data_IF_716911011974
#
_entry.id   IF_716911011974
#
_cell.length_a   1.000
_cell.length_b   1.000
_cell.length_c   1.000
_cell.angle_alpha   90.00
_cell.angle_beta   90.00
_cell.angle_gamma   90.00
#
_symmetry.space_group_name_H-M   'P 1'
#
loop_
_entity.id
_entity.type
_entity.pdbx_description
1 polymer ?
#
# COMPACT_ATOMS: atom_id res chain seq x y z
N UNK A 1 -27.49 15.16 -10.66
CA UNK A 1 -27.53 14.40 -8.84
C UNK A 1 -29.15 14.49 -8.86
N UNK A 2 -29.30 13.71 -8.15
CA UNK A 2 -31.01 14.10 -7.27
C UNK A 2 -30.29 14.61 -5.88
N UNK A 3 -31.57 15.66 -5.74
CA UNK A 3 -31.23 16.80 -4.73
C UNK A 3 -31.24 16.08 -3.15
N UNK A 4 -31.97 14.83 -2.96
CA UNK A 4 -32.14 15.06 -1.63
C UNK A 4 -31.72 13.29 -1.23
N UNK A 5 -30.32 12.83 -1.74
CA UNK A 5 -30.19 11.70 -0.83
C UNK A 5 -28.27 12.02 -0.66
N UNK A 6 -28.28 11.70 0.84
CA UNK A 6 -26.79 12.36 1.17
C UNK A 6 -26.23 10.57 0.66
N UNK A 7 -25.05 10.41 0.34
CA UNK A 7 -24.19 8.89 -0.42
C UNK A 7 -22.73 9.34 -0.06
N UNK A 8 -22.25 8.25 0.34
CA UNK A 8 -20.43 7.95 0.19
C UNK A 8 -20.42 7.03 -1.08
N UNK A 9 -19.36 8.24 -1.65
CA UNK A 9 -18.82 8.04 -2.94
C UNK A 9 -17.41 7.12 -3.09
N UNK A 10 -17.24 6.07 -4.15
CA UNK A 10 -16.27 5.45 -4.06
C UNK A 10 -15.47 5.94 -5.63
N UNK A 11 -14.36 6.37 -5.99
CA UNK A 11 -13.99 6.24 -7.00
C UNK A 11 -12.37 6.13 -7.27
N UNK A 12 -12.63 5.71 -8.41
CA UNK A 12 -11.50 4.68 -8.97
C UNK A 12 -10.06 5.43 -8.81
N UNK A 13 -9.10 5.09 -7.87
CA UNK A 13 -7.75 5.48 -8.10
C UNK A 13 -6.97 4.94 -8.47
N UNK A 14 -6.34 5.91 -9.36
CA UNK A 14 -4.66 5.55 -10.56
C UNK A 14 -4.02 6.37 -10.06
N UNK A 15 -3.05 4.98 -10.18
CA UNK A 15 -1.76 5.70 -9.33
C UNK A 15 -0.52 5.97 -10.63
N UNK A 16 0.22 6.93 -10.29
CA UNK A 16 1.16 7.34 -11.28
C UNK A 16 2.45 7.43 -10.82
N UNK A 17 3.20 6.99 -10.97
CA UNK A 17 4.87 7.00 -10.67
C UNK A 17 5.85 7.58 -11.92
N UNK A 18 6.06 9.04 -11.53
CA UNK A 18 7.26 9.40 -12.30
C UNK A 18 7.06 9.35 -13.85
N UNK A 19 5.41 10.02 -14.24
CA UNK A 19 4.88 10.13 -15.76
C UNK A 19 4.38 8.54 -15.88
N UNK A 20 4.47 7.45 -15.20
CA UNK A 20 3.98 6.23 -15.84
C UNK A 20 2.82 6.07 -15.16
N UNK A 21 1.86 5.71 -16.13
CA UNK A 21 0.73 5.02 -14.86
C UNK A 21 0.18 3.85 -14.76
N UNK A 22 0.71 3.42 -13.68
CA UNK A 22 0.44 1.43 -13.09
C UNK A 22 -0.64 1.02 -13.58
N UNK A 23 -0.87 -0.03 -14.02
CA UNK A 23 -2.23 -0.41 -14.14
C UNK A 23 -2.42 -1.85 -13.77
N UNK A 24 -1.23 -2.48 -12.94
CA UNK A 24 -1.20 -3.71 -12.94
C UNK A 24 -0.24 -3.82 -11.30
N UNK A 25 0.30 -4.63 -10.85
CA UNK A 25 1.39 -5.16 -10.16
C UNK A 25 0.64 -4.16 -8.42
N UNK A 26 1.86 -3.72 -8.23
CA UNK A 26 1.90 -3.14 -6.56
C UNK A 26 1.11 -1.50 -6.85
N UNK A 27 1.46 -0.90 -8.11
CA UNK A 27 0.64 0.02 -8.05
C UNK A 27 -1.00 0.48 -8.71
N UNK A 28 -1.28 -0.89 -8.79
CA UNK A 28 -2.39 -1.67 -9.73
C UNK A 28 -4.16 -0.34 -9.07
N UNK A 29 -4.58 0.11 -9.83
CA UNK A 29 -5.42 0.75 -9.36
C UNK A 29 -6.78 0.12 -8.24
N UNK A 30 -7.21 1.20 -7.34
CA UNK A 30 -8.01 0.75 -6.19
C UNK A 30 -9.21 1.44 -6.34
N UNK A 31 -10.09 1.35 -5.59
CA UNK A 31 -11.40 2.25 -5.30
C UNK A 31 -10.94 2.48 -3.85
N UNK A 32 -11.92 4.19 -3.55
CA UNK A 32 -11.07 4.93 -2.44
C UNK A 32 -12.90 5.49 -1.87
N UNK A 33 -12.63 5.83 -0.86
CA UNK A 33 -14.33 6.26 -0.60
C UNK A 33 -13.53 7.82 -0.30
N UNK A 34 -14.05 8.70 -0.91
CA UNK A 34 -13.05 10.32 -1.09
C UNK A 34 -14.81 11.00 -1.37
N UNK A 35 -15.95 11.09 -1.69
CA UNK A 35 -16.76 12.10 -1.44
C UNK A 35 -17.92 11.46 -0.27
N UNK A 36 -17.76 12.53 0.18
CA UNK A 36 -18.82 11.67 1.49
C UNK A 36 -19.01 12.97 2.73
N UNK A 37 -20.74 13.09 3.11
CA UNK A 37 -20.99 14.27 3.80
C UNK A 37 -20.19 14.05 5.28
N UNK A 38 -19.99 15.27 5.62
CA UNK A 38 -18.87 15.68 6.72
C UNK A 38 -19.27 14.45 7.93
N UNK A 39 -20.39 15.29 8.18
CA UNK A 39 -21.54 14.76 9.28
C UNK A 39 -21.38 13.03 9.22
N UNK A 40 -21.54 12.34 10.11
CA UNK A 40 -21.48 10.83 9.84
C UNK A 40 -20.72 10.25 8.99
N UNK A 41 -19.38 10.76 8.74
CA UNK A 41 -18.40 10.02 8.70
C UNK A 41 -17.08 10.55 9.58
N UNK A 42 -16.38 9.17 9.56
CA UNK A 42 -15.42 8.52 10.64
C UNK A 42 -14.11 8.22 10.06
N UNK A 43 -13.55 8.54 10.89
CA UNK A 43 -11.68 8.39 9.93
C UNK A 43 -10.67 7.88 10.84
N UNK A 44 -10.53 6.51 11.33
CA UNK A 44 -9.92 5.89 12.04
C UNK A 44 -7.75 5.62 11.27
N UNK A 45 -7.35 5.61 12.54
CA UNK A 45 -5.85 4.86 11.94
C UNK A 45 -4.68 6.37 11.33
N UNK A 46 -3.60 6.24 12.08
CA UNK A 46 -2.66 7.09 11.71
C UNK A 46 -1.61 6.85 10.48
N UNK A 47 -1.78 5.46 9.76
CA UNK A 47 -0.58 5.10 8.56
C UNK A 47 -1.55 4.27 7.77
N UNK A 48 -2.88 3.87 8.20
CA UNK A 48 -3.59 3.20 7.17
C UNK A 48 -5.05 4.22 7.77
N UNK A 49 -5.23 5.07 7.38
CA UNK A 49 -6.03 5.73 7.31
C UNK A 49 -7.63 5.02 6.87
N UNK A 50 -8.55 4.88 7.94
CA UNK A 50 -9.91 4.04 7.25
C UNK A 50 -10.62 4.84 7.34
N UNK A 51 -11.57 5.28 6.16
CA UNK A 51 -12.70 6.11 6.19
C UNK A 51 -13.97 5.27 5.74
N UNK A 52 -15.09 5.78 7.15
CA UNK A 52 -16.14 4.67 7.23
C UNK A 52 -16.97 6.23 7.43
N UNK A 53 -18.69 5.68 6.70
CA UNK A 53 -19.59 6.41 6.48
C UNK A 53 -21.24 5.91 7.03
N UNK A 54 -21.59 6.41 7.39
CA UNK A 54 -23.25 6.19 7.74
C UNK A 54 -24.15 6.11 6.73
N UNK A 55 -23.89 6.97 5.54
CA UNK A 55 -24.38 7.16 4.04
C UNK A 55 -24.40 5.60 3.56
N UNK A 56 -25.54 5.32 2.43
CA UNK A 56 -25.44 4.66 1.94
C UNK A 56 -24.15 4.90 0.79
N UNK A 57 -23.58 3.99 0.36
CA UNK A 57 -22.34 3.66 -0.77
C UNK A 57 -22.76 3.65 -2.02
N UNK A 58 -21.92 4.43 -2.64
CA UNK A 58 -22.02 4.53 -4.59
C UNK A 58 -20.94 4.84 -5.01
N UNK A 59 -20.62 4.47 -6.07
CA UNK A 59 -19.53 4.49 -7.09
C UNK A 59 -19.96 5.54 -8.27
N UNK A 60 -18.56 6.49 -8.36
CA UNK A 60 -18.87 7.69 -9.18
C UNK A 60 -18.30 7.04 -10.41
N UNK A 61 -18.43 7.53 -11.63
CA UNK A 61 -17.69 7.18 -12.87
C UNK A 61 -16.96 8.52 -13.24
N UNK A 62 -15.51 7.99 -13.28
CA UNK A 62 -14.20 8.67 -13.71
C UNK A 62 -13.03 8.20 -12.73
N UNK A 63 -12.29 8.41 -12.98
CA UNK A 63 -11.14 8.24 -12.28
C UNK A 63 -10.21 9.52 -11.49
N UNK A 64 -9.66 9.20 -10.60
CA UNK A 64 -8.94 10.40 -9.52
C UNK A 64 -7.13 9.89 -9.67
N UNK A 65 -6.40 10.82 -10.45
CA UNK A 65 -4.96 10.05 -10.55
C UNK A 65 -4.36 10.64 -9.58
N UNK A 66 -3.37 9.49 -8.69
CA UNK A 66 -2.76 10.14 -7.58
C UNK A 66 -1.39 9.68 -7.59
N UNK A 67 -0.53 10.85 -7.62
CA UNK A 67 0.84 10.81 -7.98
C UNK A 67 1.37 10.26 -6.67
N UNK A 68 1.55 9.29 -6.82
CA UNK A 68 2.41 8.67 -5.33
C UNK A 68 3.54 8.84 -4.83
N UNK A 69 4.17 8.89 -6.34
CA UNK A 69 5.85 9.49 -6.51
C UNK A 69 6.00 10.31 -7.75
N UNK A 70 7.26 11.15 -7.01
CA UNK A 70 7.59 12.12 -8.28
C UNK A 70 9.12 11.83 -8.85
N UNK A 71 9.71 11.31 -8.09
CA UNK A 71 11.21 10.63 -8.04
C UNK A 71 11.73 9.34 -6.95
N UNK A 72 12.65 8.62 -7.41
CA UNK A 72 13.09 7.29 -6.70
C UNK A 72 13.46 7.59 -5.46
N UNK A 73 14.12 9.27 -4.71
CA UNK A 73 14.82 9.62 -3.68
C UNK A 73 13.64 9.63 -3.00
N UNK A 74 12.13 10.56 -3.18
CA UNK A 74 10.82 10.11 -2.81
C UNK A 74 10.47 8.90 -2.40
N UNK A 75 10.40 7.76 -3.35
CA UNK A 75 10.29 6.51 -2.87
C UNK A 75 10.96 5.68 -1.81
N UNK A 76 12.05 5.69 -2.23
CA UNK A 76 13.01 4.93 -0.90
C UNK A 76 13.00 5.43 0.46
N UNK A 77 12.61 7.11 0.47
CA UNK A 77 12.29 7.52 1.61
C UNK A 77 11.17 6.93 2.09
N UNK A 78 10.06 6.85 1.51
CA UNK A 78 8.74 6.43 2.12
C UNK A 78 8.93 4.76 2.44
N UNK A 79 9.53 4.20 1.49
CA UNK A 79 10.14 2.62 1.38
C UNK A 79 10.85 2.54 2.47
N UNK A 80 11.63 3.37 3.43
CA UNK A 80 12.52 2.93 4.21
C UNK A 80 11.89 3.42 5.81
N UNK A 81 10.96 4.20 5.67
CA UNK A 81 9.96 4.70 6.93
C UNK A 81 8.70 3.68 6.98
N UNK A 82 8.26 3.71 5.86
CA UNK A 82 7.15 2.22 6.05
C UNK A 82 6.83 0.71 7.04
N UNK A 83 9.13 0.26 5.88
CA UNK A 83 9.38 -0.85 6.47
C UNK A 83 10.06 -0.89 7.78
N UNK A 84 10.43 -0.01 8.50
CA UNK A 84 10.46 0.66 9.82
C UNK A 84 9.18 0.83 10.80
N UNK A 85 8.14 1.42 10.21
CA UNK A 85 6.43 1.34 10.92
C UNK A 85 5.79 -0.10 11.10
N UNK A 86 6.52 -1.07 9.66
CA UNK A 86 5.58 -2.05 9.63
C UNK A 86 6.53 -2.86 10.74
N UNK A 87 7.94 -2.90 10.40
CA UNK A 87 8.73 -4.00 11.69
C UNK A 87 7.87 -3.55 13.33
N UNK A 88 7.97 -1.88 13.29
CA UNK A 88 7.59 -1.84 14.91
C UNK A 88 5.64 -2.27 15.11
N UNK A 89 4.97 -1.65 14.14
CA UNK A 89 3.61 -2.37 14.62
C UNK A 89 3.70 -4.13 14.77
N UNK A 90 4.67 -4.74 13.50
CA UNK A 90 4.74 -6.18 14.35
C UNK A 90 5.58 -6.98 15.19
N UNK A 91 6.20 -5.85 15.97
CA UNK A 91 6.42 -6.11 17.16
C UNK A 91 5.45 -6.27 18.31
N UNK A 92 4.82 -4.72 18.20
CA UNK A 92 3.97 -4.69 19.05
C UNK A 92 2.90 -5.47 19.08
N UNK A 93 2.31 -6.17 18.09
CA UNK A 93 1.54 -7.16 17.80
C UNK A 93 2.03 -8.27 18.33
N UNK A 94 3.32 -8.68 19.15
CA UNK A 94 3.45 -10.19 19.29
C UNK A 94 4.03 -11.18 18.14
N UNK A 95 4.57 -10.37 16.97
CA UNK A 95 4.62 -11.13 15.75
C UNK A 95 6.38 -11.56 15.77
N UNK A 96 6.68 -13.13 16.10
CA UNK A 96 7.58 -13.58 15.73
C UNK A 96 7.95 -13.53 14.49
N UNK A 97 9.52 -13.78 14.26
CA UNK A 97 9.79 -13.78 12.52
C UNK A 97 11.52 -14.79 13.01
N UNK A 98 10.49 -15.46 11.85
CA UNK A 98 11.60 -16.50 10.70
C UNK A 98 12.70 -16.53 9.79
N UNK A 99 13.97 -16.59 9.94
CA UNK A 99 14.95 -16.16 8.79
C UNK A 99 14.75 -16.62 7.64
N UNK A 100 14.41 -18.19 7.98
CA UNK A 100 13.71 -18.60 6.19
C UNK A 100 12.61 -18.24 5.91
N UNK A 101 11.36 -18.57 6.97
CA UNK A 101 10.13 -18.34 6.16
C UNK A 101 10.01 -16.95 5.84
N UNK A 102 10.35 -16.09 7.05
CA UNK A 102 10.05 -14.83 6.39
C UNK A 102 10.71 -13.84 6.19
N UNK A 103 12.21 -13.89 5.80
CA UNK A 103 12.98 -12.85 5.22
C UNK A 103 13.38 -13.73 4.02
N UNK A 104 13.46 -14.77 3.24
CA UNK A 104 14.13 -15.62 2.65
C UNK A 104 12.31 -16.12 1.86
N UNK A 105 11.73 -16.94 2.19
CA UNK A 105 10.13 -17.35 1.10
C UNK A 105 9.31 -16.35 1.31
N UNK A 106 9.06 -15.58 2.39
CA UNK A 106 7.95 -14.32 1.79
C UNK A 106 8.15 -13.30 0.45
N UNK A 107 9.53 -12.86 0.64
CA UNK A 107 9.47 -12.00 -0.63
C UNK A 107 9.86 -12.66 -1.53
N UNK A 108 9.99 -13.91 -1.89
CA UNK A 108 9.93 -14.44 -2.88
C UNK A 108 8.62 -14.81 -3.55
N UNK A 109 7.71 -15.11 -2.87
CA UNK A 109 6.39 -14.85 -2.93
C UNK A 109 5.56 -13.73 -3.35
N UNK A 110 6.03 -12.75 -2.35
CA UNK A 110 5.21 -11.19 -2.92
C UNK A 110 6.20 -10.64 -3.83
N UNK A 111 7.24 -10.98 -4.19
CA UNK A 111 7.53 -11.44 -6.23
C UNK A 111 6.99 -11.43 -7.09
N UNK A 112 6.77 -12.95 -6.77
CA UNK A 112 5.71 -13.70 -7.70
C UNK A 112 4.65 -13.58 -7.61
N UNK A 113 3.74 -13.54 -6.55
CA UNK A 113 2.17 -12.57 -6.66
C UNK A 113 2.31 -11.20 -7.49
N UNK A 114 2.72 -10.30 -6.77
CA UNK A 114 2.60 -8.83 -7.83
C UNK A 114 2.80 -9.11 -9.04
N UNK A 115 4.31 -9.69 -9.69
CA UNK A 115 4.69 -9.41 -11.08
C UNK A 115 4.21 -10.50 -11.87
N UNK A 116 3.39 -11.56 -11.80
CA UNK A 116 2.95 -12.95 -12.15
C UNK A 116 1.43 -12.64 -11.75
N UNK A 117 0.77 -13.13 -10.65
CA UNK A 117 -0.66 -13.05 -10.66
C UNK A 117 -1.17 -11.89 -10.65
N UNK A 118 -0.66 -11.04 -10.13
CA UNK A 118 -1.09 -9.62 -10.06
C UNK A 118 -0.95 -8.53 -11.06
N UNK A 119 -0.37 -9.41 -12.22
CA UNK A 119 0.15 -9.18 -14.12
C UNK A 119 0.73 -7.70 -13.96
N UNK A 120 1.89 -7.99 -12.95
CA UNK A 120 2.46 -6.82 -12.97
C UNK A 120 3.50 -6.77 -14.34
N UNK A 121 3.86 -7.41 -14.89
CA UNK A 121 4.42 -7.81 -16.21
C UNK A 121 4.38 -6.99 -17.68
N UNK A 122 2.58 -6.97 -17.31
CA UNK A 122 2.03 -5.89 -18.74
C UNK A 122 2.34 -4.17 -18.23
N UNK A 123 2.94 -4.02 -16.86
CA UNK A 123 2.90 -2.53 -17.14
C UNK A 123 4.52 -2.55 -16.92
N UNK A 124 5.11 -3.53 -18.13
CA UNK A 124 6.73 -3.46 -18.89
C UNK A 124 7.70 -3.38 -18.03
N UNK A 125 8.96 -2.59 -18.39
CA UNK A 125 9.89 -2.36 -17.62
C UNK A 125 9.87 -1.86 -15.87
N UNK A 126 8.55 -0.61 -15.68
CA UNK A 126 8.55 0.16 -14.71
C UNK A 126 7.81 -1.04 -13.90
N UNK A 127 6.61 -2.42 -14.03
CA UNK A 127 6.13 -3.03 -13.85
C UNK A 127 7.23 -3.95 -12.92
N UNK A 128 8.00 -4.66 -13.83
CA UNK A 128 9.17 -5.47 -13.06
C UNK A 128 10.05 -4.87 -11.85
N UNK A 129 10.29 -3.68 -12.43
CA UNK A 129 11.37 -2.71 -11.30
C UNK A 129 10.61 -2.42 -9.92
N UNK A 130 9.32 -2.10 -9.77
CA UNK A 130 8.09 -2.16 -8.97
C UNK A 130 8.10 -3.66 -8.37
N UNK A 131 7.86 -4.37 -9.05
CA UNK A 131 7.67 -5.55 -7.94
C UNK A 131 9.18 -6.31 -7.45
N UNK A 132 10.39 -6.06 -8.06
CA UNK A 132 11.72 -6.30 -6.94
C UNK A 132 11.34 -5.50 -6.26
N UNK A 133 11.65 -4.25 -6.25
CA UNK A 133 11.36 -3.15 -5.01
C UNK A 133 10.24 -3.81 -3.72
N UNK A 134 9.38 -4.33 -4.19
CA UNK A 134 8.12 -4.86 -3.50
C UNK A 134 8.45 -5.67 -3.08
N UNK A 135 9.56 -7.05 -3.77
CA UNK A 135 10.51 -7.94 -2.98
C UNK A 135 11.87 -7.59 -1.80
N UNK A 136 12.36 -6.53 -1.90
CA UNK A 136 13.08 -5.62 -0.79
C UNK A 136 12.47 -5.26 0.15
N UNK A 137 11.22 -4.70 -0.60
CA UNK A 137 10.06 -4.11 0.42
C UNK A 137 9.79 -5.24 1.42
N UNK A 138 9.39 -6.25 1.71
CA UNK A 138 8.66 -7.65 2.39
C UNK A 138 10.43 -8.26 3.01
N UNK A 139 11.59 -8.47 2.21
CA UNK A 139 12.46 -8.41 2.88
C UNK A 139 13.14 -7.48 4.04
N UNK A 140 13.28 -6.07 3.44
CA UNK A 140 13.57 -5.16 4.52
C UNK A 140 13.07 -5.02 5.90
N UNK A 141 11.85 -5.14 5.57
CA UNK A 141 10.52 -5.25 6.62
C UNK A 141 10.46 -6.58 7.65
N UNK A 142 10.76 -7.48 7.33
CA UNK A 142 11.48 -8.56 8.51
C UNK A 142 12.61 -8.61 8.52
N UNK A 143 13.66 -8.08 7.90
CA UNK A 143 14.86 -8.04 8.45
C UNK A 143 14.99 -6.93 9.89
N UNK A 144 14.16 -5.72 9.74
CA UNK A 144 14.16 -4.87 10.57
C UNK A 144 13.22 -5.63 11.94
N UNK A 145 11.84 -6.47 11.68
CA UNK A 145 11.65 -7.18 12.64
C UNK A 145 12.61 -7.97 13.31
N UNK A 146 13.22 -9.04 12.61
CA UNK A 146 14.07 -9.77 13.39
C UNK A 146 15.27 -9.07 14.01
N UNK A 147 15.79 -8.22 13.53
CA UNK A 147 16.92 -7.51 14.48
C UNK A 147 16.36 -6.67 15.38
N UNK A 148 14.74 -6.00 15.67
CA UNK A 148 13.99 -5.67 16.77
C UNK A 148 13.78 -6.62 17.76
N UNK A 149 13.27 -7.83 17.44
CA UNK A 149 13.72 -9.00 18.23
C UNK A 149 14.82 -9.36 19.32
N UNK A 150 15.76 -9.22 18.73
CA UNK A 150 17.66 -9.66 19.36
C UNK A 150 17.73 -8.39 19.99
N UNK A 151 17.58 -7.09 18.88
CA UNK A 151 18.74 -6.19 19.99
C UNK A 151 17.33 -5.50 21.19
N UNK A 152 16.56 -6.00 22.02
CA UNK A 152 15.29 -5.23 22.77
C UNK A 152 15.16 -3.69 22.16
N UNK A 153 14.70 -3.78 20.95
CA UNK A 153 13.66 -2.46 20.33
C UNK A 153 15.09 -1.70 19.76
N UNK A 154 16.05 -1.78 19.68
CA UNK A 154 16.87 -1.08 18.59
C UNK A 154 17.37 -1.47 17.51
N UNK A 155 17.07 -0.94 16.29
CA UNK A 155 17.04 -0.28 15.09
C UNK A 155 18.17 0.03 14.36
#
# INVERSE_FOLDING_TARGET
LAKDEKKAYWIERSNVFHHNKATHGVLRPDYVLRFMPKEGTNIEGFVHETISSTYPEAKLHGKMYHYTYDNWHQYFNKFNNYTTLAAKKYKENGKSCSFVKDILIRPSWAFFKVYILDRGFLDGKMGFILSVNHYFYTMIKYVKLYYLLKSNGKL
#
